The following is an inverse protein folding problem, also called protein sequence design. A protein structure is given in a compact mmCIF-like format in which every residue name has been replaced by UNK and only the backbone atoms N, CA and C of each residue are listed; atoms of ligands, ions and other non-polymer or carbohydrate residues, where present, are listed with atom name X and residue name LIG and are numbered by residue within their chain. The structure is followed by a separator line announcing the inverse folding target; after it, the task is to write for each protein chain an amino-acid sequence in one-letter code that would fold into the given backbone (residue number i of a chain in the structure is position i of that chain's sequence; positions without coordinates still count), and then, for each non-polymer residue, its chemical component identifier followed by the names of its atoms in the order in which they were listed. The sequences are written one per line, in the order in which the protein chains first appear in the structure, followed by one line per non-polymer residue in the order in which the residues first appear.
data_IF_421438202349
#
_entry.id   IF_421438202349
#
_cell.length_a   1.000
_cell.length_b   1.000
_cell.length_c   1.000
_cell.angle_alpha   90.00
_cell.angle_beta   90.00
_cell.angle_gamma   90.00
#
_symmetry.space_group_name_H-M   'P 1'
#
loop_
_entity.id
_entity.type
_entity.pdbx_description
1 polymer ?
#
# COMPACT_ATOMS: atom_id res chain seq x y z
N UNK A 1 2.43 -3.21 19.77
CA UNK A 1 2.81 -3.31 18.15
C UNK A 1 3.54 -2.10 18.19
N UNK A 2 4.28 -1.96 16.66
CA UNK A 2 4.81 -0.52 16.48
C UNK A 2 4.17 -0.13 15.45
N UNK A 3 3.88 1.09 15.75
CA UNK A 3 3.22 1.99 14.90
C UNK A 3 3.73 2.23 13.59
N UNK A 4 3.37 1.88 12.18
CA UNK A 4 4.50 2.54 11.23
C UNK A 4 3.33 3.03 10.03
N UNK A 5 4.20 3.78 9.15
CA UNK A 5 3.31 4.19 7.73
C UNK A 5 4.10 4.17 6.66
N UNK A 6 3.46 4.02 5.89
CA UNK A 6 3.61 3.83 4.35
C UNK A 6 4.67 5.44 3.47
N UNK A 7 6.09 4.82 3.55
CA UNK A 7 6.93 5.96 3.13
C UNK A 7 6.47 5.90 1.73
N UNK A 8 6.97 4.63 0.95
CA UNK A 8 6.57 4.64 -0.63
C UNK A 8 6.50 3.39 -1.08
N UNK A 9 6.89 3.18 -2.26
CA UNK A 9 7.34 1.71 -2.95
C UNK A 9 8.15 2.38 -3.65
N UNK A 10 9.11 1.32 -3.96
CA UNK A 10 10.42 1.24 -4.61
C UNK A 10 10.10 0.00 -6.01
N UNK A 11 10.62 0.38 -6.80
CA UNK A 11 10.40 -1.01 -8.57
C UNK A 11 12.04 -0.83 -8.79
N UNK A 12 13.04 -1.94 -7.91
CA UNK A 12 14.36 -1.98 -8.36
C UNK A 12 14.70 -2.34 -9.67
N UNK A 13 13.75 -2.95 -10.31
CA UNK A 13 13.81 -3.44 -12.01
C UNK A 13 12.65 -3.68 -12.40
N UNK A 14 12.25 -3.95 -13.70
CA UNK A 14 11.06 -5.14 -14.01
C UNK A 14 11.09 -6.32 -14.28
N UNK A 15 12.60 -7.10 -13.48
CA UNK A 15 12.32 -8.14 -13.28
C UNK A 15 11.89 -8.95 -11.80
N UNK A 16 12.81 -7.74 -10.76
CA UNK A 16 12.28 -7.28 -9.34
C UNK A 16 11.36 -7.69 -8.78
N UNK A 17 11.19 -7.90 -7.72
CA UNK A 17 9.59 -8.08 -7.12
C UNK A 17 9.66 -6.42 -6.01
N UNK A 18 8.39 -5.67 -6.44
CA UNK A 18 8.66 -4.43 -6.15
C UNK A 18 8.63 -4.10 -4.14
N UNK A 19 9.00 -3.44 -3.99
CA UNK A 19 9.36 -3.50 -1.81
C UNK A 19 8.56 -1.94 -1.53
N UNK A 20 7.99 -2.19 -0.58
CA UNK A 20 7.10 -1.18 0.29
C UNK A 20 7.94 -0.87 1.33
N UNK A 21 8.26 0.17 1.45
CA UNK A 21 9.01 1.44 2.73
C UNK A 21 8.48 1.88 3.61
N UNK A 22 8.26 0.98 4.69
CA UNK A 22 7.86 1.36 5.98
C UNK A 22 8.71 2.12 6.89
N UNK A 23 8.15 3.40 7.21
CA UNK A 23 8.53 4.24 8.43
C UNK A 23 8.02 4.33 9.99
N UNK A 24 8.56 3.95 11.23
CA UNK A 24 8.24 4.49 12.33
C UNK A 24 7.75 5.87 12.31
N UNK A 25 6.31 5.36 12.94
CA UNK A 25 5.66 6.71 13.34
C UNK A 25 6.37 7.49 14.18
N UNK A 26 6.94 7.23 15.18
CA UNK A 26 7.88 7.58 16.37
C UNK A 26 8.91 7.27 17.06
N UNK A 27 9.98 7.13 15.52
CA UNK A 27 11.60 6.64 15.75
C UNK A 27 11.58 7.07 14.41
N UNK A 28 13.29 6.46 14.27
CA UNK A 28 14.02 6.12 12.81
C UNK A 28 13.65 5.55 12.32
N UNK A 29 12.98 4.32 12.95
CA UNK A 29 13.52 2.81 12.22
C UNK A 29 12.55 3.05 10.79
N UNK A 30 13.45 2.00 10.02
CA UNK A 30 12.86 1.80 8.58
C UNK A 30 12.80 0.18 8.13
N UNK A 31 11.45 -0.38 7.51
CA UNK A 31 11.55 -1.52 7.48
C UNK A 31 10.99 -1.68 5.75
N UNK A 32 11.59 -2.70 4.96
CA UNK A 32 11.25 -2.97 3.74
C UNK A 32 10.92 -4.22 4.00
N UNK A 33 9.58 -4.39 2.87
CA UNK A 33 8.99 -5.41 2.31
C UNK A 33 8.51 -5.89 1.10
N UNK A 34 8.89 -7.52 0.78
CA UNK A 34 8.46 -7.35 -0.84
C UNK A 34 7.38 -7.58 -0.89
N UNK A 35 6.51 -7.54 -2.65
CA UNK A 35 5.49 -7.28 -2.63
C UNK A 35 5.19 -7.68 -4.06
N UNK A 36 4.42 -8.63 -4.37
CA UNK A 36 3.77 -8.53 -5.92
C UNK A 36 4.06 -6.80 -6.22
N UNK A 37 3.62 -7.35 -8.13
CA UNK A 37 3.44 -6.33 -8.99
C UNK A 37 2.38 -5.64 -8.48
N UNK A 38 0.67 -6.21 -8.75
CA UNK A 38 -0.55 -5.94 -8.51
C UNK A 38 -0.38 -5.13 -7.33
N UNK A 39 -0.25 -5.46 -5.97
CA UNK A 39 -0.29 -5.41 -4.60
C UNK A 39 0.66 -3.46 -4.39
N UNK A 40 2.12 -3.32 -5.24
CA UNK A 40 2.43 -2.77 -5.56
C UNK A 40 2.10 -1.00 -6.55
N UNK A 41 1.21 -1.70 -7.33
CA UNK A 41 0.55 -0.71 -7.90
C UNK A 41 -0.30 -0.01 -7.64
N UNK A 42 -1.23 -0.97 -6.76
CA UNK A 42 -2.31 -0.55 -5.74
C UNK A 42 -2.37 0.14 -4.49
N UNK A 43 -0.93 0.30 -4.09
CA UNK A 43 -0.61 1.15 -2.69
C UNK A 43 0.32 2.08 -4.13
N UNK A 44 0.86 2.15 -4.73
CA UNK A 44 1.04 3.36 -5.15
C UNK A 44 -0.01 4.35 -5.67
N UNK A 45 -1.12 3.64 -6.36
CA UNK A 45 -2.52 4.75 -6.98
C UNK A 45 -2.58 5.40 -5.70
N UNK A 46 -2.73 4.50 -4.44
CA UNK A 46 -3.60 5.48 -3.03
C UNK A 46 -2.13 6.53 -2.91
N UNK A 47 -1.38 6.11 -2.64
CA UNK A 47 -0.18 7.36 -2.50
C UNK A 47 -0.57 8.38 -2.77
N UNK A 48 -0.27 8.08 -4.54
CA UNK A 48 -0.48 9.37 -5.29
C UNK A 48 -2.07 10.27 -4.90
N UNK A 49 -2.87 9.23 -4.52
CA UNK A 49 -4.26 10.02 -4.19
C UNK A 49 -5.13 9.83 -5.82
N UNK A 50 -5.23 8.98 -6.74
CA UNK A 50 -5.33 8.72 -8.07
C UNK A 50 -6.85 7.88 -7.64
N UNK A 51 -7.84 8.39 -7.84
CA UNK A 51 -9.75 8.16 -8.60
C UNK A 51 -9.72 7.35 -9.37
N UNK A 52 -9.90 6.08 -9.13
CA UNK A 52 -10.64 5.35 -10.31
C UNK A 52 -12.03 5.40 -11.01
N UNK A 53 -12.14 4.96 -11.65
CA UNK A 53 -13.81 5.17 -12.50
C UNK A 53 -14.54 4.48 -12.33
N UNK A 54 -13.72 3.15 -11.94
CA UNK A 54 -14.40 2.32 -10.82
C UNK A 54 -13.60 1.83 -9.37
N UNK A 55 -14.39 1.01 -8.63
CA UNK A 55 -13.55 0.91 -7.35
C UNK A 55 -12.52 -0.07 -7.56
N UNK A 56 -11.46 0.03 -7.50
CA UNK A 56 -10.52 -1.26 -7.22
C UNK A 56 -10.96 -2.42 -6.13
N UNK A 57 -10.27 -3.19 -6.05
CA UNK A 57 -10.15 -4.46 -5.00
C UNK A 57 -10.45 -4.22 -3.70
N UNK A 58 -9.70 -3.29 -3.26
CA UNK A 58 -9.35 -2.80 -2.05
C UNK A 58 -10.54 -1.58 -1.43
N UNK A 59 -10.93 -0.96 -2.52
CA UNK A 59 -11.82 0.10 -2.34
C UNK A 59 -13.28 -1.18 -2.26
N UNK A 60 -13.67 -1.79 -3.34
CA UNK A 60 -15.06 -3.07 -3.38
C UNK A 60 -14.77 -3.37 -1.43
N UNK A 61 -13.83 -3.66 -0.97
CA UNK A 61 -13.38 -4.80 -0.27
C UNK A 61 -13.72 -3.91 1.03
N UNK A 62 -13.34 -2.38 1.45
CA UNK A 62 -13.63 -1.71 2.34
C UNK A 62 -14.86 -1.39 2.48
N UNK A 63 -15.96 -1.60 1.58
CA UNK A 63 -17.30 -0.96 0.94
C UNK A 63 -18.07 -2.14 1.53
N UNK A 64 -17.91 -3.58 1.22
CA UNK A 64 -18.36 -4.50 2.01
C UNK A 64 -18.23 -4.23 3.32
N UNK A 65 -17.03 -4.30 4.29
CA UNK A 65 -17.04 -4.20 5.18
C UNK A 65 -17.91 -2.83 6.35
N UNK A 66 -17.90 -1.93 5.63
CA UNK A 66 -18.60 -0.45 5.92
C UNK A 66 -20.17 -1.10 5.95
N UNK A 67 -20.43 -1.80 4.85
CA UNK A 67 -22.22 -2.12 4.79
C UNK A 67 -22.38 -3.05 5.91
N UNK A 68 -21.52 -3.80 6.18
CA UNK A 68 -21.54 -5.03 7.39
C UNK A 68 -21.38 -4.36 8.87
N UNK A 69 -21.70 -2.74 8.95
CA UNK A 69 -20.93 -2.03 9.79
C UNK A 69 -19.84 -2.56 10.31
N UNK A 70 -18.90 -3.19 10.40
CA UNK A 70 -17.42 -3.01 10.83
C UNK A 70 -16.88 -2.08 10.71
#
# INVERSE_FOLDING_TARGET
MLRVRVKGVAMPSKEAAPIVILEEECGPGECCIAVGAAEAGAILLELEGFSTPRPLTHDLMAQVFREQGL
#
